data_IF_840389101962
#
_entry.id   IF_840389101962
#
_cell.length_a   1.000
_cell.length_b   1.000
_cell.length_c   1.000
_cell.angle_alpha   90.00
_cell.angle_beta   90.00
_cell.angle_gamma   90.00
#
_symmetry.space_group_name_H-M   'P 1'
#
loop_
_entity.id
_entity.type
_entity.pdbx_description
1 polymer ?
#
# COMPACT_ATOMS: atom_id res chain seq x y z
N UNK A 1 -14.51 20.31 -35.75
CA UNK A 1 -15.38 20.32 -34.53
C UNK A 1 -15.41 18.66 -33.96
N UNK A 2 -14.55 18.56 -32.76
CA UNK A 2 -14.45 17.71 -31.86
C UNK A 2 -15.56 18.47 -30.73
N UNK A 3 -16.83 17.92 -31.02
CA UNK A 3 -17.36 18.71 -29.90
C UNK A 3 -17.14 17.95 -28.56
N UNK A 4 -16.88 18.52 -27.23
CA UNK A 4 -16.18 18.67 -25.60
C UNK A 4 -17.37 18.00 -25.66
N UNK A 5 -17.12 16.29 -25.35
CA UNK A 5 -18.27 15.42 -24.32
C UNK A 5 -17.32 15.71 -22.39
N UNK A 6 -17.62 16.72 -22.17
CA UNK A 6 -18.18 17.03 -21.00
C UNK A 6 -19.03 15.99 -20.45
N UNK A 7 -18.32 14.87 -19.25
CA UNK A 7 -19.70 13.95 -18.64
C UNK A 7 -20.17 14.72 -17.47
N UNK A 8 -21.50 14.88 -17.17
CA UNK A 8 -21.97 15.63 -16.36
C UNK A 8 -21.44 14.71 -14.57
N UNK A 9 -21.74 15.68 -13.74
CA UNK A 9 -21.17 15.44 -12.41
C UNK A 9 -21.64 13.48 -11.40
N UNK A 10 -22.54 13.28 -11.52
CA UNK A 10 -23.02 12.07 -11.03
C UNK A 10 -22.70 10.71 -12.34
N UNK A 11 -21.85 11.62 -13.44
CA UNK A 11 -21.32 10.29 -14.01
C UNK A 11 -19.73 9.77 -13.71
N UNK A 12 -19.11 10.89 -12.79
CA UNK A 12 -17.47 10.87 -12.75
C UNK A 12 -17.15 9.61 -11.90
N UNK A 13 -17.05 8.62 -12.07
CA UNK A 13 -16.49 8.06 -11.18
C UNK A 13 -15.54 8.29 -9.89
N UNK A 14 -15.60 8.28 -8.45
CA UNK A 14 -14.81 8.82 -7.46
C UNK A 14 -13.19 8.75 -7.94
N UNK A 15 -12.96 7.76 -8.57
CA UNK A 15 -11.55 8.05 -8.65
C UNK A 15 -10.57 8.71 -9.54
N UNK A 16 -11.78 9.94 -10.86
CA UNK A 16 -11.35 10.01 -11.76
C UNK A 16 -10.11 11.15 -11.58
N UNK A 17 -9.40 11.42 -12.55
CA UNK A 17 -8.16 12.47 -12.34
C UNK A 17 -7.12 11.50 -10.90
N UNK A 18 -7.42 10.83 -10.30
CA UNK A 18 -6.64 10.21 -9.15
C UNK A 18 -5.45 9.24 -9.75
N UNK A 19 -4.37 9.50 -9.65
CA UNK A 19 -2.98 8.45 -9.94
C UNK A 19 -2.73 7.31 -8.46
N UNK A 20 -2.81 6.10 -8.74
CA UNK A 20 -2.88 5.46 -7.38
C UNK A 20 -1.87 3.99 -7.51
N UNK A 21 -0.54 4.35 -6.58
CA UNK A 21 0.56 3.25 -6.58
C UNK A 21 -0.02 1.77 -6.05
N UNK A 22 0.14 0.84 -6.88
CA UNK A 22 -0.22 -0.66 -6.09
C UNK A 22 1.24 -1.32 -5.94
N UNK A 23 1.79 -1.38 -5.09
CA UNK A 23 3.21 -2.19 -4.25
C UNK A 23 2.66 -3.93 -4.07
N UNK A 24 1.47 -4.40 -4.58
CA UNK A 24 1.38 -5.77 -3.72
C UNK A 24 2.04 -6.84 -4.74
N UNK A 25 2.63 -8.15 -4.42
CA UNK A 25 3.17 -9.10 -5.41
C UNK A 25 1.86 -10.06 -6.19
N UNK A 26 1.13 -9.36 -4.76
CA UNK A 26 -0.39 -10.64 -5.34
C UNK A 26 -1.51 -10.22 -5.47
N UNK A 27 -2.10 -10.34 -6.34
CA UNK A 27 -3.52 -10.13 -7.08
C UNK A 27 -3.44 -8.39 -6.66
N UNK A 28 -2.41 -7.73 -7.61
CA UNK A 28 -2.27 -6.86 -8.18
C UNK A 28 -3.35 -6.53 -9.19
N UNK A 29 -3.28 -7.22 -9.87
CA UNK A 29 -4.54 -7.03 -11.47
C UNK A 29 -5.86 -6.82 -11.24
N UNK A 30 -6.27 -7.92 -9.91
CA UNK A 30 -7.32 -7.29 -9.36
C UNK A 30 -7.36 -5.94 -8.41
N UNK A 31 -6.60 -5.24 -7.67
CA UNK A 31 -6.55 -4.45 -6.90
C UNK A 31 -6.68 -3.39 -7.52
N UNK A 32 -5.45 -3.61 -9.12
CA UNK A 32 -5.52 -2.58 -10.20
C UNK A 32 -6.68 -2.02 -10.58
N UNK A 33 -7.68 -3.58 -11.56
CA UNK A 33 -8.84 -3.12 -11.61
C UNK A 33 -9.84 -3.21 -11.08
N UNK A 34 -10.24 -2.80 -9.75
CA UNK A 34 -10.96 -2.43 -8.88
C UNK A 34 -10.56 -1.03 -8.59
N UNK A 35 -9.05 -0.37 -8.59
CA UNK A 35 -9.18 0.92 -8.65
C UNK A 35 -9.01 1.60 -9.67
N UNK A 36 -9.38 1.03 -10.69
CA UNK A 36 -9.44 1.87 -12.57
C UNK A 36 -11.20 1.42 -12.37
N UNK A 37 -11.77 0.43 -12.40
CA UNK A 37 -13.33 0.92 -12.14
C UNK A 37 -14.00 1.55 -11.55
N UNK A 38 -12.98 2.87 -10.50
CA UNK A 38 -13.65 3.28 -10.19
C UNK A 38 -12.93 5.33 -10.84
N UNK A 39 -12.37 4.39 -11.82
CA UNK A 39 -11.75 5.75 -13.05
C UNK A 39 -10.31 6.25 -12.09
N UNK A 40 -9.19 5.56 -11.56
CA UNK A 40 -8.28 5.87 -11.25
C UNK A 40 -7.39 5.49 -12.07
N UNK A 41 -6.21 6.03 -12.06
CA UNK A 41 -4.95 5.08 -13.17
C UNK A 41 -4.15 5.19 -11.78
N UNK A 42 -3.64 3.66 -12.17
CA UNK A 42 -2.91 3.07 -11.82
C UNK A 42 -1.56 2.57 -11.64
N UNK A 43 -0.52 2.65 -11.08
CA UNK A 43 0.88 2.04 -11.43
C UNK A 43 1.36 1.11 -10.88
N UNK A 44 0.52 -0.03 -11.19
CA UNK A 44 1.47 -1.54 -10.90
C UNK A 44 2.86 -1.47 -10.38
N UNK A 45 3.44 -1.83 -8.78
CA UNK A 45 4.64 -1.63 -9.20
C UNK A 45 4.84 -2.68 -7.57
N UNK A 46 5.15 -3.97 -7.73
CA UNK A 46 5.33 -4.85 -6.88
C UNK A 46 6.66 -4.85 -6.04
N UNK A 47 6.62 -4.34 -4.71
CA UNK A 47 7.81 -4.29 -4.55
C UNK A 47 8.48 -5.35 -3.43
N UNK A 48 7.80 -6.51 -3.95
CA UNK A 48 8.35 -7.63 -3.77
C UNK A 48 7.96 -9.05 -4.37
N UNK A 49 8.80 -10.03 -4.68
CA UNK A 49 8.41 -11.29 -5.53
C UNK A 49 8.33 -12.17 -3.99
N UNK A 50 7.64 -13.51 -4.40
CA UNK A 50 7.30 -14.57 -3.34
C UNK A 50 8.23 -15.30 -4.44
N UNK A 51 9.21 -16.34 -3.55
CA UNK A 51 10.20 -17.57 -4.21
C UNK A 51 9.27 -18.74 -3.63
N UNK A 52 8.61 -19.54 -4.23
CA UNK A 52 8.76 -20.97 -3.54
C UNK A 52 9.84 -21.70 -3.14
N UNK A 53 10.38 -22.62 -1.87
CA UNK A 53 11.68 -23.07 -1.79
C UNK A 53 11.58 -24.56 -2.16
N UNK A 54 11.05 -24.59 -3.36
CA UNK A 54 10.98 -26.39 -3.75
C UNK A 54 12.79 -26.79 -4.11
N UNK A 55 13.66 -26.08 -4.38
CA UNK A 55 14.98 -26.51 -3.94
C UNK A 55 15.81 -26.19 -2.39
N UNK A 56 15.04 -25.32 -1.81
CA UNK A 56 15.84 -24.81 -0.86
C UNK A 56 15.88 -26.25 0.79
N UNK A 57 17.46 -26.04 0.34
CA UNK A 57 18.29 -27.13 1.57
C UNK A 57 17.67 -26.91 2.66
N UNK A 58 17.36 -25.25 3.31
CA UNK A 58 16.91 -25.76 4.73
C UNK A 58 15.06 -26.21 4.75
N UNK A 59 13.93 -26.00 3.74
CA UNK A 59 13.29 -26.54 3.71
C UNK A 59 13.31 -28.37 3.69
N UNK A 60 13.92 -28.75 3.05
CA UNK A 60 14.37 -30.06 2.75
C UNK A 60 14.44 -30.76 3.89
N UNK A 61 15.65 -30.37 4.91
CA UNK A 61 16.19 -29.92 6.21
C UNK A 61 15.27 -30.95 7.29
N UNK A 62 14.42 -29.22 7.27
CA UNK A 62 13.08 -29.29 8.47
C UNK A 62 12.22 -30.29 8.05
N UNK A 63 11.69 -30.73 6.50
CA UNK A 63 11.23 -31.71 5.98
C UNK A 63 11.67 -33.03 6.72
N UNK A 64 12.88 -33.66 6.38
CA UNK A 64 13.32 -35.17 6.51
C UNK A 64 13.49 -34.65 8.26
N UNK A 65 13.58 -33.90 9.09
CA UNK A 65 13.86 -33.75 10.77
C UNK A 65 12.81 -34.29 11.19
N UNK A 66 11.21 -33.55 10.50
CA UNK A 66 9.88 -33.85 10.83
C UNK A 66 9.59 -35.22 10.62
N UNK A 67 10.17 -35.68 9.54
CA UNK A 67 9.82 -37.09 9.27
C UNK A 67 10.77 -38.40 9.85
N UNK A 68 11.83 -38.13 10.29
CA UNK A 68 12.95 -38.74 11.54
C UNK A 68 11.76 -38.84 12.68
N UNK A 69 11.83 -37.34 13.05
CA UNK A 69 10.89 -37.47 14.56
C UNK A 69 9.99 -36.61 14.51
N UNK A 70 8.56 -37.10 14.48
CA UNK A 70 7.55 -36.56 14.12
C UNK A 70 7.41 -35.16 15.49
N UNK A 71 6.44 -34.01 15.03
CA UNK A 71 5.92 -33.14 15.97
C UNK A 71 4.77 -33.66 16.50
N UNK A 72 4.57 -32.93 17.66
CA UNK A 72 3.27 -32.84 18.70
C UNK A 72 2.54 -31.95 17.96
N UNK A 73 2.93 -30.80 17.53
CA UNK A 73 2.02 -29.61 16.94
C UNK A 73 3.04 -29.62 15.47
N UNK A 74 1.79 -28.68 14.94
CA UNK A 74 2.20 -28.10 13.83
C UNK A 74 1.69 -26.67 13.87
N UNK A 75 1.98 -25.43 13.40
CA UNK A 75 1.49 -24.12 13.28
C UNK A 75 1.39 -23.69 11.84
N UNK A 76 0.56 -24.05 10.85
CA UNK A 76 0.17 -23.81 9.88
C UNK A 76 -0.40 -22.41 9.15
N UNK A 77 1.03 -21.04 9.04
CA UNK A 77 0.49 -19.88 9.23
C UNK A 77 -0.14 -19.67 7.70
N UNK A 78 0.29 -20.12 6.93
CA UNK A 78 -0.83 -19.50 5.57
C UNK A 78 -0.77 -20.72 4.26
N UNK A 79 -2.08 -21.13 3.81
CA UNK A 79 -2.51 -21.83 3.14
C UNK A 79 -1.70 -21.65 1.46
N UNK A 80 -0.91 -21.05 0.99
CA UNK A 80 0.46 -20.96 0.09
C UNK A 80 1.32 -21.58 0.47
N UNK A 81 1.81 -21.22 1.78
CA UNK A 81 3.21 -22.27 2.10
C UNK A 81 3.13 -23.54 2.70
N UNK A 82 1.48 -23.78 3.19
CA UNK A 82 1.38 -25.60 3.09
C UNK A 82 1.08 -26.12 2.26
N UNK A 83 0.87 -25.26 1.19
CA UNK A 83 0.35 -26.38 -0.18
C UNK A 83 1.91 -26.13 -0.84
N UNK A 84 2.78 -25.32 -0.77
CA UNK A 84 4.10 -25.20 -1.31
C UNK A 84 4.82 -26.38 -0.43
N UNK A 85 4.94 -26.49 0.65
CA UNK A 85 5.43 -27.73 1.13
C UNK A 85 5.12 -29.00 1.18
N UNK A 86 3.91 -29.34 0.91
CA UNK A 86 3.34 -30.77 0.56
C UNK A 86 3.76 -30.64 -0.87
N UNK A 87 3.98 -29.97 -1.92
CA UNK A 87 4.33 -30.10 -3.45
C UNK A 87 5.85 -29.99 -3.23
N UNK A 88 6.43 -29.72 -2.37
CA UNK A 88 7.90 -29.78 -2.41
C UNK A 88 8.23 -31.03 -1.68
N UNK A 89 7.76 -31.47 -1.10
CA UNK A 89 8.21 -33.02 0.22
C UNK A 89 7.20 -33.94 -1.75
N UNK A 90 5.82 -33.65 -2.18
CA UNK A 90 5.81 -34.54 -3.43
C UNK A 90 7.17 -34.87 -4.39
N UNK A 91 7.88 -33.56 -4.90
CA UNK A 91 9.24 -33.29 -6.02
C UNK A 91 10.00 -34.63 -5.41
N UNK A 92 10.37 -34.52 -3.96
CA UNK A 92 11.04 -34.83 -3.45
C UNK A 92 11.26 -36.90 -2.96
N UNK A 93 9.64 -36.75 -3.53
CA UNK A 93 8.77 -38.51 -3.10
C UNK A 93 8.97 -38.49 -1.77
N UNK A 94 8.87 -37.70 -0.91
CA UNK A 94 9.06 -37.48 0.70
C UNK A 94 6.96 -37.30 1.19
N UNK A 95 6.17 -36.98 0.20
CA UNK A 95 5.33 -36.42 0.27
C UNK A 95 4.45 -37.91 1.27
N UNK A 96 4.56 -39.18 1.36
CA UNK A 96 3.58 -39.68 2.38
C UNK A 96 4.25 -40.13 3.32
N UNK A 97 5.51 -40.05 3.63
CA UNK A 97 6.22 -39.88 4.96
C UNK A 97 6.02 -38.70 5.98
N UNK A 98 5.75 -37.33 5.33
CA UNK A 98 5.80 -36.49 5.63
C UNK A 98 3.97 -36.17 6.06
N UNK A 99 3.14 -36.77 5.54
CA UNK A 99 1.38 -36.60 6.04
C UNK A 99 1.60 -37.49 6.85
N UNK A 100 2.27 -38.70 6.73
CA UNK A 100 2.60 -39.77 8.21
C UNK A 100 2.96 -39.04 9.79
N UNK A 101 4.43 -38.41 9.07
CA UNK A 101 4.57 -37.79 9.86
C UNK A 101 3.68 -36.70 10.98
N UNK A 102 2.88 -35.72 10.05
CA UNK A 102 2.15 -35.07 10.74
C UNK A 102 0.90 -35.03 11.03
N UNK A 103 0.33 -36.53 10.90
CA UNK A 103 -1.14 -36.86 10.94
C UNK A 103 -1.50 -36.71 12.18
N UNK A 104 -0.29 -37.52 13.53
CA UNK A 104 -0.66 -37.62 14.78
C UNK A 104 -0.96 -36.04 15.34
N UNK A 105 -0.17 -35.16 14.86
CA UNK A 105 0.10 -34.27 15.59
C UNK A 105 -0.90 -33.16 15.68
N UNK A 106 -1.12 -32.25 16.39
CA UNK A 106 -2.00 -31.18 16.59
C UNK A 106 -2.25 -29.91 15.44
N UNK A 107 -2.74 -30.03 14.29
CA UNK A 107 -2.27 -29.41 13.57
C UNK A 107 -3.03 -27.86 13.81
N UNK A 108 -2.92 -26.50 14.07
CA UNK A 108 -3.22 -25.57 14.23
C UNK A 108 -2.98 -25.04 13.03
N UNK A 109 -3.99 -24.42 12.33
CA UNK A 109 -4.56 -23.42 11.35
C UNK A 109 -4.60 -21.62 11.75
N UNK A 110 -3.94 -20.80 11.28
CA UNK A 110 -3.84 -19.76 11.36
C UNK A 110 -5.24 -18.70 10.99
N UNK A 111 -5.89 -19.79 9.88
CA UNK A 111 -6.96 -18.95 9.64
C UNK A 111 -7.36 -19.55 8.31
N UNK A 112 -8.56 -19.36 7.79
CA UNK A 112 -9.40 -20.33 6.99
C UNK A 112 -8.52 -20.84 5.50
N UNK A 113 -7.84 -20.15 4.81
CA UNK A 113 -7.14 -21.11 4.16
C UNK A 113 -5.80 -21.48 4.38
N UNK A 114 -5.40 -21.55 5.26
CA UNK A 114 -4.83 -22.77 6.11
C UNK A 114 -5.30 -23.61 6.00
N UNK A 115 -6.16 -23.56 6.93
CA UNK A 115 -7.72 -24.57 6.92
C UNK A 115 -7.83 -25.08 5.93
N UNK A 116 -7.79 -24.66 4.62
CA UNK A 116 -8.60 -25.19 3.51
C UNK A 116 -7.24 -26.05 2.62
N UNK A 117 -6.13 -25.57 3.15
CA UNK A 117 -4.48 -26.60 2.59
C UNK A 117 -3.91 -27.67 2.98
N UNK A 118 -4.57 -27.51 4.75
CA UNK A 118 -4.11 -28.68 5.46
C UNK A 118 -5.43 -29.86 5.09
N UNK A 119 -6.61 -29.05 5.19
CA UNK A 119 -7.50 -30.70 4.28
C UNK A 119 -7.57 -31.22 2.90
N UNK A 120 -6.78 -30.40 1.79
CA UNK A 120 -6.28 -30.26 0.79
C UNK A 120 -5.15 -31.60 0.68
N UNK A 121 -4.38 -30.94 1.65
CA UNK A 121 -3.21 -32.49 1.75
C UNK A 121 -3.45 -33.79 2.49
N UNK A 122 -4.94 -33.55 2.34
CA UNK A 122 -5.50 -35.64 3.34
C UNK A 122 -5.48 -35.39 4.80
N UNK A 123 -5.09 -33.86 5.88
CA UNK A 123 -4.87 -33.68 6.70
C UNK A 123 -6.00 -33.06 7.87
N UNK A 124 -6.16 -32.79 8.94
CA UNK A 124 -6.79 -32.36 9.35
C UNK A 124 -7.15 -31.43 10.54
N UNK A 125 -7.07 -30.56 10.57
CA UNK A 125 -6.51 -29.43 11.46
C UNK A 125 -7.32 -29.41 13.01
N UNK A 126 -6.95 -29.45 13.99
CA UNK A 126 -7.34 -29.48 15.11
C UNK A 126 -8.05 -27.93 15.74
N UNK A 127 -7.43 -26.98 15.23
CA UNK A 127 -7.64 -25.76 15.49
C UNK A 127 -7.71 -24.51 15.09
N UNK A 128 -8.68 -23.52 14.89
CA UNK A 128 -7.57 -22.26 13.87
C UNK A 128 -8.64 -21.24 14.52
N UNK A 129 -7.96 -20.05 15.13
CA UNK A 129 -8.72 -18.50 15.53
C UNK A 129 -9.60 -18.14 14.73
N UNK A 130 -10.73 -17.47 15.19
CA UNK A 130 -11.64 -16.70 14.80
C UNK A 130 -10.62 -15.38 13.76
N UNK A 131 -9.55 -14.51 14.60
CA UNK A 131 -9.34 -13.46 14.37
C UNK A 131 -7.95 -13.47 13.07
N UNK A 132 -7.76 -15.13 12.33
CA UNK A 132 -6.67 -15.09 11.82
C UNK A 132 -5.18 -14.37 12.00
N UNK A 133 -4.87 -14.18 13.40
CA UNK A 133 -4.44 -13.53 14.01
C UNK A 133 -3.03 -14.97 14.56
N UNK A 134 -1.94 -14.69 14.20
CA UNK A 134 -0.60 -15.75 14.76
C UNK A 134 -0.38 -15.33 16.07
N UNK A 135 -1.13 -14.32 16.91
CA UNK A 135 -1.08 -13.73 18.40
C UNK A 135 -1.71 -14.62 19.44
N UNK A 136 -3.04 -14.96 18.50
CA UNK A 136 -4.16 -15.79 19.16
C UNK A 136 -3.24 -17.07 19.35
N UNK A 137 -3.18 -17.97 18.35
CA UNK A 137 -2.41 -18.93 17.93
C UNK A 137 -1.30 -19.17 19.33
N UNK A 138 -0.64 -18.28 19.22
CA UNK A 138 0.31 -17.95 20.38
C UNK A 138 -0.09 -18.15 21.61
N UNK A 139 -0.97 -17.37 21.78
CA UNK A 139 -1.63 -17.26 23.17
C UNK A 139 -2.07 -18.56 23.21
N UNK A 140 -2.95 -19.30 22.78
CA UNK A 140 -3.74 -20.82 22.87
C UNK A 140 -2.67 -21.54 23.17
N UNK A 141 -1.17 -21.70 21.98
CA UNK A 141 -0.42 -22.59 22.48
C UNK A 141 0.46 -22.74 24.16
N UNK A 142 0.56 -21.30 24.74
CA UNK A 142 0.89 -20.90 25.93
C UNK A 142 0.21 -21.36 27.13
N UNK A 143 -1.12 -21.48 26.83
CA UNK A 143 -2.45 -21.68 27.97
C UNK A 143 -2.92 -23.22 27.57
N UNK A 144 -2.32 -23.78 26.72
CA UNK A 144 -2.93 -25.55 27.25
C UNK A 144 -1.70 -26.32 28.03
N UNK A 145 -0.62 -25.78 28.45
CA UNK A 145 -0.14 -26.31 29.19
C UNK A 145 1.27 -26.07 29.21
N UNK A 146 2.50 -26.75 30.45
CA UNK A 146 3.86 -27.04 29.61
C UNK A 146 3.98 -27.50 28.42
N UNK A 147 5.29 -26.66 27.65
CA UNK A 147 5.85 -27.02 26.28
C UNK A 147 6.85 -27.64 26.29
N UNK A 148 7.44 -27.92 28.13
CA UNK A 148 8.83 -28.44 27.80
C UNK A 148 8.79 -29.79 27.61
N UNK A 149 9.77 -30.35 26.73
CA UNK A 149 10.10 -31.41 25.76
C UNK A 149 8.84 -31.36 24.64
N UNK A 150 7.79 -30.63 24.14
CA UNK A 150 7.13 -30.70 23.30
C UNK A 150 7.91 -29.81 21.78
N UNK A 151 7.37 -30.39 20.65
CA UNK A 151 8.42 -30.35 19.92
C UNK A 151 7.24 -29.35 18.45
N UNK A 152 7.33 -28.40 18.61
CA UNK A 152 6.54 -28.09 17.64
C UNK A 152 7.29 -26.95 16.27
N UNK A 153 6.18 -27.81 15.36
CA UNK A 153 6.72 -27.02 13.82
C UNK A 153 6.19 -25.50 13.79
N UNK A 154 6.62 -24.59 13.27
CA UNK A 154 6.46 -23.63 12.79
C UNK A 154 6.63 -23.52 11.42
N UNK A 155 5.60 -23.57 10.61
CA UNK A 155 5.51 -22.84 8.76
C UNK A 155 5.84 -21.62 9.04
N UNK A 156 6.90 -21.04 8.40
CA UNK A 156 7.73 -19.59 8.43
C UNK A 156 6.57 -19.33 6.97
N UNK A 157 6.02 -17.70 7.20
CA UNK A 157 5.43 -17.15 5.60
C UNK A 157 6.47 -15.95 5.55
N UNK A 158 7.61 -16.21 4.96
CA UNK A 158 8.68 -15.62 4.67
C UNK A 158 9.45 -14.68 5.31
N UNK A 159 8.98 -14.40 6.78
CA UNK A 159 9.90 -13.98 7.89
C UNK A 159 10.07 -15.17 9.01
N UNK A 160 11.63 -14.66 9.61
CA UNK A 160 11.80 -15.87 11.10
C UNK A 160 10.60 -15.75 11.76
N UNK A 161 9.34 -14.97 11.73
CA UNK A 161 8.62 -15.15 13.32
C UNK A 161 9.40 -15.08 14.41
N UNK A 162 10.20 -14.28 14.74
CA UNK A 162 11.15 -14.65 15.87
C UNK A 162 10.25 -14.08 16.89
N UNK A 163 9.67 -13.41 17.29
CA UNK A 163 8.54 -12.68 18.94
C UNK A 163 7.77 -14.67 18.65
N UNK A 164 7.46 -14.68 17.57
CA UNK A 164 6.48 -16.22 18.12
C UNK A 164 7.44 -17.20 18.14
N UNK A 165 8.23 -17.83 17.49
CA UNK A 165 9.35 -18.96 17.86
C UNK A 165 10.13 -18.62 19.03
N UNK A 166 10.37 -17.74 19.65
CA UNK A 166 11.25 -17.56 20.90
C UNK A 166 10.43 -17.39 22.16
N UNK A 167 8.93 -17.10 21.59
CA UNK A 167 8.29 -17.37 23.24
C UNK A 167 8.08 -18.69 23.15
N UNK A 168 7.91 -19.45 21.84
CA UNK A 168 7.84 -21.13 22.37
C UNK A 168 8.81 -21.51 23.22
N UNK A 169 10.06 -21.31 22.05
CA UNK A 169 11.51 -21.89 23.11
C UNK A 169 12.02 -21.32 24.51
N UNK A 170 11.31 -20.17 24.92
CA UNK A 170 11.53 -19.88 26.05
C UNK A 170 10.45 -20.69 27.05
N UNK A 171 8.76 -20.90 26.74
CA UNK A 171 8.14 -21.96 27.34
C UNK A 171 8.52 -23.65 27.58
N UNK A 172 9.94 -23.90 26.38
CA UNK A 172 10.23 -24.87 26.85
C UNK A 172 10.52 -25.51 25.27
N UNK A 173 9.66 -25.72 24.61
CA UNK A 173 9.66 -26.22 23.19
C UNK A 173 10.48 -26.56 22.36
N UNK A 174 11.24 -27.75 22.38
CA UNK A 174 11.35 -27.75 20.46
C UNK A 174 11.24 -27.48 19.47
N UNK A 175 11.73 -26.10 18.70
CA UNK A 175 10.83 -25.46 17.74
C UNK A 175 11.52 -25.97 16.82
N UNK A 176 10.74 -26.36 15.61
CA UNK A 176 11.77 -26.46 14.10
C UNK A 176 10.68 -25.70 13.18
N UNK A 177 11.78 -24.96 12.86
CA UNK A 177 10.95 -23.92 11.92
C UNK A 177 11.03 -24.72 10.26
N UNK A 178 10.20 -24.16 9.75
CA UNK A 178 9.88 -24.92 8.21
C UNK A 178 9.45 -23.56 7.30
N UNK A 179 10.95 -23.05 6.64
CA UNK A 179 10.97 -22.03 5.87
C UNK A 179 10.14 -22.36 4.16
N UNK A 180 8.55 -22.32 4.23
CA UNK A 180 7.99 -22.19 2.98
C UNK A 180 8.22 -21.33 1.94
N UNK A 181 8.61 -20.30 1.49
CA UNK A 181 8.90 -19.39 0.70
C UNK A 181 9.93 -18.02 1.27
N UNK A 182 10.51 -17.25 0.59
CA UNK A 182 11.52 -15.81 0.72
C UNK A 182 10.79 -15.19 0.27
N UNK A 183 10.75 -14.27 1.06
CA UNK A 183 10.35 -12.76 0.20
C UNK A 183 11.74 -12.24 -0.62
N UNK A 184 11.88 -11.89 -1.95
CA UNK A 184 13.08 -11.27 -2.77
C UNK A 184 12.45 -10.12 -3.37
N UNK A 185 13.37 -9.27 -3.57
CA UNK A 185 13.65 -7.92 -4.22
C UNK A 185 12.75 -8.29 -5.58
N UNK A 186 11.77 -7.65 -6.60
CA UNK A 186 11.09 -7.87 -7.56
C UNK A 186 12.79 -8.10 -8.30
N UNK A 187 12.28 -9.29 -9.95
CA UNK A 187 13.51 -9.35 -10.85
C UNK A 187 13.79 -8.18 -10.94
N UNK A 188 12.40 -7.50 -11.91
CA UNK A 188 12.22 -5.98 -12.40
C UNK A 188 12.07 -5.00 -11.40
N UNK A 189 12.92 -4.35 -10.71
CA UNK A 189 12.80 -3.05 -9.76
C UNK A 189 11.99 -1.78 -11.14
N UNK A 190 12.20 -1.83 -12.16
CA UNK A 190 11.46 -0.84 -12.87
C UNK A 190 10.42 -0.05 -12.50
N UNK A 191 9.69 -1.45 -12.31
CA UNK A 191 8.21 -0.51 -12.09
C UNK A 191 8.15 0.10 -10.95
N UNK A 192 8.83 -0.40 -9.99
CA UNK A 192 9.10 0.13 -8.39
C UNK A 192 9.76 1.41 -8.31
N UNK A 193 11.00 1.44 -9.40
CA UNK A 193 11.77 3.28 -9.75
C UNK A 193 10.86 3.89 -9.71
N UNK A 194 10.00 3.19 -11.29
CA UNK A 194 8.62 4.83 -11.73
C UNK A 194 7.82 5.04 -10.66
N UNK A 195 7.49 4.11 -9.98
CA UNK A 195 6.66 4.62 -8.44
C UNK A 195 7.19 5.74 -7.96
N UNK A 196 8.55 5.12 -7.22
CA UNK A 196 9.74 6.04 -6.44
C UNK A 196 9.49 7.76 -7.43
N UNK A 197 9.90 7.48 -8.68
CA UNK A 197 9.62 8.83 -9.14
C UNK A 197 8.57 9.65 -9.52
N UNK A 198 7.43 8.97 -9.39
CA UNK A 198 6.43 9.45 -9.49
C UNK A 198 5.60 10.22 -8.48
N UNK A 199 6.11 9.36 -7.19
CA UNK A 199 6.02 9.65 -5.59
C UNK A 199 6.53 11.37 -5.45
N UNK A 200 7.93 11.22 -5.64
CA UNK A 200 8.99 12.13 -5.47
C UNK A 200 8.58 13.33 -6.18
N UNK A 201 8.16 13.52 -7.88
CA UNK A 201 7.49 14.42 -8.57
C UNK A 201 6.13 15.00 -8.12
N UNK A 202 5.29 14.09 -7.19
CA UNK A 202 3.87 14.66 -6.84
C UNK A 202 2.58 14.12 -7.55
N UNK A 203 3.32 13.32 -8.48
CA UNK A 203 1.89 12.67 -9.69
C UNK A 203 1.28 11.55 -9.26
N UNK A 204 1.46 11.37 -8.35
CA UNK A 204 0.64 10.04 -7.16
C UNK A 204 -0.02 10.35 -6.16
N UNK A 205 -1.50 10.07 -5.79
CA UNK A 205 -2.19 10.97 -4.76
C UNK A 205 -2.50 10.14 -3.73
N UNK A 206 -1.78 8.33 -3.90
CA UNK A 206 -2.10 7.37 -2.73
C UNK A 206 -1.28 6.12 -3.21
N UNK A 207 -0.49 5.74 -2.31
CA UNK A 207 -0.03 3.91 -2.21
C UNK A 207 -1.16 3.03 -1.72
N UNK A 208 -1.02 2.28 -2.27
CA UNK A 208 -1.96 1.43 -1.27
C UNK A 208 -0.85 -0.30 -1.27
N UNK A 209 -1.25 -0.48 0.04
CA UNK A 209 -0.35 -1.76 0.75
C UNK A 209 -1.15 -2.89 1.04
N UNK A 210 -0.79 -4.19 0.91
CA UNK A 210 -1.54 -4.86 1.12
C UNK A 210 -0.55 -6.08 2.30
N UNK A 211 0.76 -5.56 2.48
CA UNK A 211 1.60 -6.05 3.21
C UNK A 211 2.67 -5.26 4.16
N UNK A 212 2.91 -5.74 5.00
CA UNK A 212 4.66 -5.22 6.15
C UNK A 212 5.13 -4.84 4.98
N UNK A 213 5.61 -5.92 4.32
CA UNK A 213 7.00 -6.65 3.51
C UNK A 213 6.71 -5.51 2.29
N UNK A 214 5.61 -5.17 1.68
CA UNK A 214 6.06 -4.33 0.36
C UNK A 214 5.92 -2.73 1.08
N UNK A 215 5.65 -2.72 1.75
CA UNK A 215 5.83 -1.18 2.58
C UNK A 215 7.36 -1.08 3.25
N UNK A 216 8.17 -2.28 3.55
CA UNK A 216 9.26 -2.28 3.82
C UNK A 216 10.22 -2.23 2.29
N UNK A 217 9.69 -3.32 1.70
CA UNK A 217 10.45 -3.44 0.37
C UNK A 217 10.15 -2.32 -0.97
N UNK A 218 9.34 -0.97 -0.16
CA UNK A 218 9.31 0.72 -1.47
C UNK A 218 10.45 1.17 -0.13
N UNK A 219 10.37 1.12 1.34
CA UNK A 219 11.40 1.81 1.95
C UNK A 219 12.80 1.56 1.71
N UNK A 220 12.60 -0.10 1.86
CA UNK A 220 14.22 0.44 1.04
C UNK A 220 14.60 0.21 -0.20
N UNK A 221 13.67 0.04 -0.98
CA UNK A 221 14.54 0.61 -2.61
C UNK A 221 14.56 2.08 -2.53
N UNK A 222 13.81 3.01 -1.98
CA UNK A 222 13.88 4.81 -2.10
C UNK A 222 15.36 4.37 -1.81
N UNK A 223 16.09 3.92 -0.19
CA UNK A 223 17.03 4.31 0.61
C UNK A 223 18.43 4.10 -0.47
N UNK A 224 18.14 2.64 -1.29
CA UNK A 224 18.97 1.87 -2.33
C UNK A 224 18.87 3.52 -3.10
N UNK A 225 18.34 3.48 -3.95
CA UNK A 225 17.92 4.78 -5.09
C UNK A 225 18.51 6.03 -4.61
N UNK A 226 18.43 6.26 -3.22
CA UNK A 226 19.19 7.63 -2.61
C UNK A 226 17.67 8.30 -2.64
N UNK A 227 16.85 8.65 -2.99
CA UNK A 227 15.60 9.47 -3.01
C UNK A 227 14.70 8.90 -1.54
N UNK A 228 14.98 8.59 -0.55
CA UNK A 228 14.21 8.01 0.90
C UNK A 228 14.08 9.66 1.44
N UNK A 229 14.64 10.78 1.18
CA UNK A 229 14.23 11.76 1.73
C UNK A 229 12.89 12.75 1.11
N UNK A 230 12.76 12.30 -0.29
CA UNK A 230 11.65 12.84 -1.34
C UNK A 230 10.78 11.96 -0.52
N UNK A 231 10.68 10.69 -0.90
CA UNK A 231 9.67 9.92 -0.30
C UNK A 231 8.90 10.24 0.76
N UNK A 232 9.83 10.26 2.19
CA UNK A 232 9.39 10.39 3.12
C UNK A 232 8.82 12.03 2.95
N UNK A 233 9.15 13.20 2.33
CA UNK A 233 8.40 14.16 2.74
C UNK A 233 7.10 13.94 2.07
N UNK A 234 7.14 13.29 0.79
CA UNK A 234 5.95 13.04 -0.17
C UNK A 234 4.73 12.24 1.14
N UNK A 235 4.90 11.61 1.78
CA UNK A 235 4.59 10.60 2.87
C UNK A 235 4.38 11.56 3.98
N UNK A 236 4.64 12.07 4.61
CA UNK A 236 4.75 12.20 5.48
C UNK A 236 3.78 14.01 5.64
N UNK A 237 4.29 14.34 4.60
CA UNK A 237 3.26 16.16 4.48
C UNK A 237 4.53 17.36 5.28
N UNK A 238 4.05 18.61 5.04
CA UNK A 238 5.00 19.60 5.46
C UNK A 238 4.86 19.54 6.84
N UNK A 239 6.43 19.90 7.86
CA UNK A 239 6.82 19.88 9.06
C UNK A 239 5.79 20.75 9.56
N UNK A 240 4.80 21.45 9.70
CA UNK A 240 4.41 22.75 10.65
C UNK A 240 4.74 22.60 11.97
N UNK A 241 5.86 23.74 12.56
CA UNK A 241 6.62 24.06 13.95
C UNK A 241 6.99 22.82 14.08
N UNK A 242 7.94 21.95 13.63
CA UNK A 242 8.59 21.36 14.60
C UNK A 242 8.10 19.68 15.06
N UNK A 243 7.03 19.77 15.24
CA UNK A 243 6.21 18.53 15.57
C UNK A 243 5.82 18.09 13.78
N UNK A 244 6.05 16.60 13.87
CA UNK A 244 5.32 15.69 13.22
C UNK A 244 3.97 15.75 13.78
N UNK A 245 2.65 16.00 13.10
CA UNK A 245 1.93 15.94 13.89
C UNK A 245 1.12 14.14 12.96
N UNK A 246 1.66 13.29 13.51
CA UNK A 246 1.22 11.79 13.26
C UNK A 246 0.36 11.62 14.70
N UNK A 247 -0.80 11.90 14.28
CA UNK A 247 -1.78 11.65 14.73
C UNK A 247 -2.56 9.60 14.68
N UNK A 248 -2.42 9.36 15.13
CA UNK A 248 -3.07 7.51 14.94
C UNK A 248 -4.57 8.11 15.29
N UNK A 249 -5.29 8.46 14.07
CA UNK A 249 -6.72 8.75 14.19
C UNK A 249 -7.56 7.13 13.74
N UNK A 250 -7.74 6.61 14.63
CA UNK A 250 -8.93 5.68 14.60
C UNK A 250 -9.76 6.80 14.53
N UNK A 251 -10.52 7.21 13.32
CA UNK A 251 -11.77 7.61 12.96
C UNK A 251 -11.40 9.43 12.89
N UNK A 252 -10.01 9.70 12.60
CA UNK A 252 -9.99 11.09 12.26
C UNK A 252 -8.78 11.21 10.78
N UNK A 253 -9.57 12.71 10.37
CA UNK A 253 -8.73 12.70 9.00
C UNK A 253 -7.62 13.25 9.13
N UNK A 254 -6.50 12.27 8.97
CA UNK A 254 -4.89 12.49 9.07
C UNK A 254 -4.83 13.61 7.94
N UNK A 255 -3.89 14.76 9.01
CA UNK A 255 -3.34 16.23 7.75
C UNK A 255 -1.99 15.43 7.34
N UNK A 256 -1.97 14.31 6.52
CA UNK A 256 -0.78 14.07 6.26
C UNK A 256 0.08 14.41 4.72
N UNK A 257 0.84 13.88 4.46
CA UNK A 257 1.46 13.92 3.10
C UNK A 257 0.91 14.63 2.12
N UNK A 258 1.52 14.99 0.78
CA UNK A 258 0.80 15.18 -0.09
C UNK A 258 0.32 13.76 -0.99
N UNK A 259 1.05 12.45 -0.80
CA UNK A 259 0.41 11.26 -0.88
C UNK A 259 0.08 10.74 0.16
N UNK A 260 -1.23 9.71 0.30
CA UNK A 260 -1.64 8.88 0.72
C UNK A 260 -1.43 7.21 1.05
N UNK A 261 -0.86 6.87 2.41
CA UNK A 261 -0.25 5.67 2.22
C UNK A 261 -1.53 5.03 3.15
N UNK A 262 -2.17 4.21 1.98
CA UNK A 262 -3.19 3.34 2.71
C UNK A 262 -3.03 1.80 2.55
N UNK A 263 -3.27 1.51 3.66
CA UNK A 263 -2.35 -0.08 3.94
C UNK A 263 -4.03 -1.01 4.42
N UNK A 264 -3.95 -1.91 3.95
CA UNK A 264 -5.06 -3.03 4.64
C UNK A 264 -5.26 -3.12 5.81
N UNK A 265 -4.34 -3.06 6.37
CA UNK A 265 -4.43 -3.16 8.24
C UNK A 265 -3.06 -2.69 8.86
N UNK A 266 -3.63 -2.30 10.50
CA UNK A 266 -2.45 -2.03 11.22
C UNK A 266 -0.94 -2.63 11.17
N UNK A 267 -0.93 -4.14 10.75
CA UNK A 267 0.41 -4.49 10.58
C UNK A 267 0.75 -3.98 9.52
N UNK A 268 0.37 -4.26 8.21
CA UNK A 268 0.93 -3.53 7.19
C UNK A 268 1.26 -2.04 7.21
N UNK A 269 1.03 -1.01 8.01
CA UNK A 269 1.25 0.21 8.54
C UNK A 269 2.44 0.46 9.09
N UNK A 270 2.99 -0.90 9.72
CA UNK A 270 3.63 -0.76 10.69
C UNK A 270 5.25 -0.43 10.50
N UNK A 271 5.73 -0.44 9.56
CA UNK A 271 7.29 -0.41 8.68
C UNK A 271 6.90 1.05 8.46
N UNK A 272 5.58 1.93 7.98
CA UNK A 272 5.79 3.24 7.50
C UNK A 272 5.58 4.24 8.81
N UNK A 273 4.43 3.87 9.70
CA UNK A 273 4.38 4.25 11.19
C UNK A 273 5.94 4.67 12.03
N UNK A 274 7.21 3.39 11.97
CA UNK A 274 8.06 3.59 12.02
C UNK A 274 9.08 4.29 11.49
N UNK A 275 8.91 4.82 10.79
CA UNK A 275 9.28 5.46 9.89
C UNK A 275 8.63 7.16 9.81
N UNK A 276 7.79 7.63 11.18
CA UNK A 276 7.21 8.76 10.74
C UNK A 276 5.96 8.83 9.49
N UNK A 277 5.90 7.67 8.99
CA UNK A 277 4.34 8.09 7.72
C UNK A 277 3.66 7.77 8.33
N UNK A 278 2.64 8.95 8.12
CA UNK A 278 0.85 8.34 8.63
C UNK A 278 0.46 7.52 7.13
N UNK A 279 -0.20 6.35 8.37
CA UNK A 279 -0.77 5.84 7.21
C UNK A 279 -2.22 5.25 7.68
N UNK A 280 -3.29 4.82 6.88
CA UNK A 280 -4.52 5.19 7.03
C UNK A 280 -4.74 3.58 6.33
N UNK A 281 -6.11 3.22 7.32
CA UNK A 281 -6.48 1.85 6.92
C UNK A 281 -8.28 1.49 7.36
N UNK A 282 -8.56 0.50 6.57
CA UNK A 282 -10.18 0.29 6.75
C UNK A 282 -10.56 -0.57 8.07
N UNK A 283 -11.85 -0.23 8.62
CA UNK A 283 -12.42 -1.21 9.69
C UNK A 283 -11.65 -2.79 8.94
N UNK A 284 -12.24 -3.08 7.74
CA UNK A 284 -12.01 -4.57 7.85
C UNK A 284 -10.69 -4.81 6.49
N UNK A 285 -10.03 -5.84 7.25
CA UNK A 285 -8.99 -5.64 6.53
C UNK A 285 -8.95 -6.80 4.82
N UNK A 286 -9.72 -6.35 4.37
CA UNK A 286 -9.82 -6.88 2.87
C UNK A 286 -9.47 -5.82 2.17
N UNK A 287 -9.05 -6.73 0.87
CA UNK A 287 -8.79 -5.82 -0.71
C UNK A 287 -9.89 -4.78 -0.64
N UNK A 288 -11.01 -5.52 -1.07
CA UNK A 288 -12.14 -4.89 -1.60
C UNK A 288 -12.60 -3.60 -0.67
N UNK A 289 -12.52 -3.51 0.57
CA UNK A 289 -12.55 -3.07 1.73
C UNK A 289 -11.24 -1.47 1.60
N UNK A 290 -10.28 -1.85 1.39
CA UNK A 290 -8.78 -1.01 1.08
C UNK A 290 -9.30 -0.63 -0.30
N UNK A 291 -9.98 -0.84 -0.73
CA UNK A 291 -10.03 0.31 -2.39
C UNK A 291 -10.84 0.98 -2.02
N UNK A 292 -11.91 0.93 -1.31
CA UNK A 292 -13.40 1.95 -1.23
C UNK A 292 -12.52 3.37 -0.04
N UNK A 293 -12.07 2.61 1.13
CA UNK A 293 -11.00 3.39 1.94
C UNK A 293 -10.26 4.30 1.20
N UNK A 294 -8.94 3.49 0.00
CA UNK A 294 -8.45 4.92 -0.85
C UNK A 294 -9.72 5.82 -1.42
N UNK A 295 -10.83 5.40 -2.55
CA UNK A 295 -11.69 6.34 -2.58
C UNK A 295 -12.64 7.34 -1.77
N UNK A 296 -12.30 6.57 -0.54
CA UNK A 296 -13.04 7.46 0.74
C UNK A 296 -12.07 8.51 0.88
N UNK A 297 -11.17 8.54 1.16
CA UNK A 297 -10.00 9.32 1.59
C UNK A 297 -9.55 10.16 0.47
N UNK A 298 -9.23 9.72 -0.44
CA UNK A 298 -9.02 10.63 -1.99
C UNK A 298 -10.19 11.85 -2.09
N UNK A 299 -11.55 11.41 -2.06
CA UNK A 299 -12.53 12.00 -2.56
C UNK A 299 -12.73 13.51 -1.14
N UNK A 300 -12.28 12.74 -0.16
CA UNK A 300 -12.56 13.47 1.31
C UNK A 300 -11.71 14.45 1.90
N UNK A 301 -10.55 14.32 0.59
CA UNK A 301 -8.92 15.47 0.68
C UNK A 301 -9.88 16.32 -0.66
N UNK A 302 -10.50 16.20 -1.61
CA UNK A 302 -10.98 16.77 -3.08
C UNK A 302 -11.76 18.57 -1.70
N UNK A 303 -10.84 19.31 -2.51
CA UNK A 303 -11.06 20.68 -1.94
C UNK A 303 -12.16 21.38 -3.10
N UNK A 304 -13.12 21.61 -2.27
CA UNK A 304 -14.45 22.15 -3.36
C UNK A 304 -14.37 23.72 -3.08
N UNK A 305 -14.23 24.27 -4.54
CA UNK A 305 -13.94 25.91 -4.26
C UNK A 305 -15.03 26.62 -4.91
N UNK A 306 -15.64 27.38 -4.51
CA UNK A 306 -16.54 28.48 -5.34
C UNK A 306 -15.31 29.22 -6.05
N UNK A 307 -15.30 29.52 -7.03
CA UNK A 307 -14.25 30.79 -7.98
C UNK A 307 -14.69 31.30 -9.40
N UNK A 308 -14.96 32.55 -9.23
CA UNK A 308 -15.36 33.12 -10.07
C UNK A 308 -17.10 32.99 -10.68
N UNK A 309 -17.98 32.28 -9.56
CA UNK A 309 -19.09 31.60 -10.07
C UNK A 309 -19.26 30.28 -10.46
N UNK A 310 -18.36 29.43 -10.39
CA UNK A 310 -18.04 28.16 -10.72
C UNK A 310 -17.12 27.16 -9.85
N UNK A 311 -18.02 26.28 -9.40
CA UNK A 311 -17.38 25.34 -8.87
C UNK A 311 -16.60 24.51 -9.35
N UNK A 312 -15.20 24.59 -8.62
CA UNK A 312 -13.82 23.61 -8.61
C UNK A 312 -13.77 22.63 -7.76
N UNK A 313 -13.57 21.77 -7.99
CA UNK A 313 -12.61 20.51 -7.41
C UNK A 313 -11.53 20.30 -8.03
N UNK A 314 -10.00 20.29 -7.34
CA UNK A 314 -8.96 20.10 -8.07
C UNK A 314 -8.53 18.41 -7.08
N UNK A 315 -8.15 17.58 -8.32
CA UNK A 315 -7.95 16.46 -7.94
C UNK A 315 -6.46 16.23 -8.20
N UNK A 316 -6.19 14.76 -8.89
CA UNK A 316 -4.31 14.74 -9.00
C UNK A 316 -4.30 15.28 -10.37
N UNK A 317 -4.82 14.75 -11.44
CA UNK A 317 -4.36 14.87 -12.74
C UNK A 317 -5.72 15.83 -13.34
N UNK A 318 -6.14 16.08 -12.36
CA UNK A 318 -7.71 16.42 -13.26
C UNK A 318 -8.23 17.92 -12.31
N UNK A 319 -9.01 19.01 -12.73
CA UNK A 319 -9.89 19.39 -12.12
C UNK A 319 -11.66 19.05 -12.72
N UNK A 320 -12.44 19.38 -11.73
CA UNK A 320 -14.24 19.54 -11.87
C UNK A 320 -14.15 20.82 -11.64
N UNK A 321 -14.98 21.28 -13.06
CA UNK A 321 -15.80 22.81 -13.11
C UNK A 321 -17.20 22.61 -13.84
N UNK A 322 -17.50 22.60 -12.27
CA UNK A 322 -19.22 22.76 -12.12
C UNK A 322 -19.45 21.07 -12.42
N UNK A 323 -18.71 20.21 -12.10
CA UNK A 323 -19.01 19.04 -11.97
C UNK A 323 -18.51 18.43 -13.69
N UNK A 324 -17.87 19.27 -14.04
CA UNK A 324 -17.43 18.40 -15.36
C UNK A 324 -16.10 18.38 -15.26
N UNK A 325 -15.34 17.29 -15.73
CA UNK A 325 -13.74 16.63 -15.61
C UNK A 325 -13.34 17.50 -16.86
N UNK A 326 -12.18 18.14 -16.38
CA UNK A 326 -11.34 18.76 -16.91
C UNK A 326 -9.59 18.03 -16.40
N UNK A 327 -9.12 17.19 -17.63
CA UNK A 327 -7.94 16.96 -17.98
C UNK A 327 -6.94 18.62 -17.51
N UNK A 328 -5.77 18.88 -16.73
CA UNK A 328 -4.64 19.30 -16.48
C UNK A 328 -3.54 19.11 -16.66
N UNK A 329 -3.26 19.40 -17.95
CA UNK A 329 -1.00 19.21 -17.81
C UNK A 329 -0.81 19.27 -16.58
N UNK A 330 0.70 18.12 -16.40
CA UNK A 330 1.38 18.69 -15.22
C UNK A 330 1.29 20.02 -14.62
N UNK A 331 2.54 20.88 -15.85
CA UNK A 331 2.54 22.24 -15.61
C UNK A 331 1.30 23.04 -14.74
N UNK A 332 0.49 23.08 -15.61
CA UNK A 332 -0.92 23.83 -15.58
C UNK A 332 -1.19 23.39 -13.97
N UNK A 333 -1.03 22.05 -13.58
CA UNK A 333 -1.63 21.22 -12.32
C UNK A 333 -1.04 22.07 -11.44
N UNK A 334 0.47 21.68 -11.49
CA UNK A 334 1.13 22.21 -10.26
C UNK A 334 1.00 23.49 -9.83
N UNK A 335 0.67 24.74 -10.90
CA UNK A 335 -0.19 26.17 -10.87
C UNK A 335 -1.20 26.23 -9.83
N UNK A 336 -2.22 25.08 -10.60
CA UNK A 336 -3.70 24.99 -10.28
C UNK A 336 -3.48 24.71 -8.45
N UNK A 337 -2.64 23.56 -7.85
CA UNK A 337 -2.63 23.16 -6.97
C UNK A 337 -2.04 24.20 -6.17
N UNK A 338 -0.49 25.24 -6.40
CA UNK A 338 -0.29 26.04 -6.00
C UNK A 338 -1.07 27.21 -5.25
N UNK A 339 -2.39 27.33 -6.45
CA UNK A 339 -2.60 28.26 -6.17
C UNK A 339 -4.31 27.93 -5.50
N UNK A 340 -4.33 27.18 -5.05
CA UNK A 340 -5.66 26.55 -4.33
C UNK A 340 -4.92 25.72 -3.08
N UNK A 341 -3.96 26.23 -2.57
CA UNK A 341 -3.46 26.03 -0.89
C UNK A 341 -3.83 27.30 -0.63
N UNK A 342 -3.80 28.56 -0.91
CA UNK A 342 -4.50 29.53 -0.13
C UNK A 342 -5.31 30.19 -1.41
N UNK A 343 -6.90 29.80 -1.31
CA UNK A 343 -7.76 30.61 -2.39
C UNK A 343 -8.06 32.06 -2.11
N UNK A 344 -8.18 33.01 -3.08
CA UNK A 344 -7.88 34.17 -3.27
C UNK A 344 -6.66 34.94 -2.87
N UNK A 345 -5.49 34.14 -2.34
CA UNK A 345 -4.32 35.12 -2.42
C UNK A 345 -3.65 35.04 -3.14
N UNK A 346 -2.82 35.75 -3.50
CA UNK A 346 -2.06 36.36 -4.76
C UNK A 346 -0.49 35.18 -4.62
N UNK A 347 -0.43 34.63 -5.16
CA UNK A 347 1.17 33.73 -5.09
C UNK A 347 2.16 34.77 -6.49
N UNK A 348 2.76 35.22 -5.75
CA UNK A 348 3.94 35.66 -6.72
C UNK A 348 4.50 34.57 -7.84
N UNK A 349 4.84 35.28 -9.17
CA UNK A 349 5.96 34.59 -9.99
C UNK A 349 6.77 33.37 -9.84
N UNK A 350 7.96 33.90 -8.70
CA UNK A 350 8.54 32.95 -8.70
C UNK A 350 8.59 32.17 -8.04
N UNK A 351 7.47 32.20 -6.79
CA UNK A 351 6.75 30.58 -6.29
C UNK A 351 5.95 29.57 -6.97
N UNK A 352 5.68 30.30 -8.40
CA UNK A 352 4.72 29.36 -9.06
C UNK A 352 6.06 28.69 -10.13
N UNK A 353 7.35 29.34 -10.20
CA UNK A 353 8.23 28.89 -10.77
C UNK A 353 8.59 27.67 -9.98
N UNK A 354 8.82 27.54 -8.96
CA UNK A 354 9.61 26.73 -8.14
C UNK A 354 8.60 25.38 -8.13
N UNK A 355 7.32 25.66 -8.29
CA UNK A 355 6.04 24.72 -8.38
C UNK A 355 6.62 23.91 -9.71
N UNK A 356 7.15 24.59 -10.94
CA UNK A 356 6.78 23.77 -12.27
C UNK A 356 7.50 22.81 -12.18
N UNK A 357 7.46 21.25 -13.11
CA UNK A 357 7.92 19.87 -12.83
C UNK A 357 9.35 20.73 -13.82
N UNK A 358 10.25 20.62 -13.42
CA UNK A 358 11.77 20.34 -14.39
C UNK A 358 12.69 21.75 -14.20
N UNK A 359 11.92 22.58 -12.69
CA UNK A 359 12.64 23.73 -12.46
C UNK A 359 13.12 24.62 -13.64
N UNK A 360 11.79 25.38 -13.89
CA UNK A 360 11.76 26.39 -14.91
C UNK A 360 12.87 27.56 -14.80
N UNK A 361 13.59 27.87 -16.06
CA UNK A 361 14.58 28.78 -15.33
C UNK A 361 13.90 30.07 -15.83
N UNK A 362 12.91 30.66 -16.46
CA UNK A 362 12.19 31.53 -16.98
C UNK A 362 10.37 31.87 -16.70
N UNK A 363 10.36 32.89 -15.96
CA UNK A 363 8.68 33.14 -15.48
C UNK A 363 8.04 33.29 -16.90
N UNK A 364 8.43 33.51 -18.30
CA UNK A 364 7.51 32.78 -19.31
C UNK A 364 7.08 31.40 -18.95
N UNK A 365 7.89 30.08 -18.61
CA UNK A 365 7.15 29.33 -17.99
C UNK A 365 5.69 29.18 -17.06
N UNK A 366 6.08 30.32 -16.27
CA UNK A 366 4.49 30.72 -15.53
C UNK A 366 3.14 30.67 -16.35
N UNK A 367 3.60 31.88 -17.08
CA UNK A 367 2.98 32.16 -18.02
C UNK A 367 1.66 31.52 -18.80
N UNK A 368 2.87 30.48 -19.60
CA UNK A 368 2.41 29.45 -20.49
C UNK A 368 1.90 28.57 -19.90
N UNK A 369 1.86 28.15 -18.75
CA UNK A 369 1.61 27.61 -17.68
C UNK A 369 -0.15 27.88 -17.44
N UNK A 370 -0.14 29.11 -16.83
CA UNK A 370 -1.56 29.68 -16.73
C UNK A 370 -2.12 30.21 -17.96
N UNK A 371 -1.64 30.47 -18.97
CA UNK A 371 -2.34 30.14 -20.38
C UNK A 371 -3.15 28.46 -20.52
N UNK A 372 -2.46 27.78 -20.79
CA UNK A 372 -2.91 26.78 -20.52
C UNK A 372 -3.59 26.32 -19.85
N UNK A 373 -3.27 26.33 -18.20
CA UNK A 373 -4.48 26.19 -17.70
C UNK A 373 -5.68 26.34 -17.48
N UNK A 374 -5.99 28.20 -17.97
CA UNK A 374 -7.16 29.04 -18.38
C UNK A 374 -7.84 28.05 -19.39
N UNK A 375 -6.97 27.62 -20.46
CA UNK A 375 -7.82 26.79 -21.64
C UNK A 375 -8.41 25.45 -20.97
N UNK A 376 -7.34 24.49 -20.24
CA UNK A 376 -7.49 23.46 -19.74
C UNK A 376 -9.24 23.56 -18.86
N UNK A 377 -9.10 24.61 -17.45
CA UNK A 377 -10.38 24.56 -17.13
C UNK A 377 -11.94 25.30 -17.61
N UNK A 378 -11.54 25.72 -19.04
CA UNK A 378 -12.72 25.98 -19.81
C UNK A 378 -13.41 27.22 -19.09
N UNK A 379 -12.98 27.92 -17.75
CA UNK A 379 -13.24 29.14 -17.18
C UNK A 379 -12.39 29.97 -17.38
N UNK A 380 -11.68 30.90 -17.67
CA UNK A 380 -10.44 31.72 -18.02
C UNK A 380 -10.75 32.80 -16.76
N UNK A 381 -11.60 32.90 -16.35
CA UNK A 381 -11.96 33.77 -15.27
C UNK A 381 -11.64 33.40 -13.78
N UNK A 382 -11.40 32.13 -13.68
CA UNK A 382 -10.94 31.26 -12.43
C UNK A 382 -9.96 31.85 -11.83
N UNK A 383 -8.75 32.05 -12.85
CA UNK A 383 -7.10 32.36 -12.62
C UNK A 383 -6.94 33.70 -13.07
N UNK A 384 -7.11 34.43 -11.93
CA UNK A 384 -6.74 36.47 -12.38
C UNK A 384 -5.27 36.41 -12.39
N UNK A 385 -4.89 37.47 -12.99
CA UNK A 385 -3.60 38.15 -13.13
C UNK A 385 -3.61 39.33 -12.40
N UNK A 386 -2.50 39.30 -10.85
CA UNK A 386 -2.71 40.55 -10.61
C UNK A 386 -1.37 41.46 -10.98
N UNK A 387 -1.76 42.20 -11.51
CA UNK A 387 -0.38 42.92 -12.17
C UNK A 387 0.56 42.79 -11.35
N UNK A 388 2.16 42.86 -11.94
CA UNK A 388 3.51 43.23 -10.73
C UNK A 388 3.02 42.30 -9.62
N UNK A 389 2.63 41.69 -9.56
CA UNK A 389 2.11 40.70 -8.11
C UNK A 389 1.87 39.48 -8.49
N UNK A 390 1.36 38.66 -9.26
CA UNK A 390 1.38 37.10 -9.30
C UNK A 390 0.20 36.74 -10.03
N UNK A 391 -0.64 35.75 -9.99
CA UNK A 391 -1.66 34.97 -9.90
C UNK A 391 -2.43 34.70 -8.58
N UNK A 392 -3.74 34.75 -8.63
CA UNK A 392 -4.63 34.28 -8.03
C UNK A 392 -6.04 33.75 -8.06
N UNK A 393 -6.53 32.58 -7.66
CA UNK A 393 -7.86 32.26 -7.77
C UNK A 393 -9.31 33.77 -7.48
N UNK A 394 -9.88 33.59 -8.31
CA UNK A 394 -11.12 34.33 -8.19
C UNK A 394 -12.42 34.14 -7.11
N UNK A 395 -11.94 34.31 -6.03
CA UNK A 395 -13.12 33.90 -5.01
C UNK A 395 -13.70 34.79 -5.10
N UNK A 396 -15.31 34.18 -5.12
CA UNK A 396 -16.04 35.48 -4.71
C UNK A 396 -16.16 36.15 -3.49
N UNK A 397 -16.01 37.18 -3.55
CA UNK A 397 -15.94 38.46 -2.53
C UNK A 397 -17.70 38.15 -1.65
#
# INVERSE_FOLDING_TARGET
MIEDMARPADDVAPLTGYTVGVTAARRADEIGGLLERRGATVIQAPALRIVPLADDTDLRKATLELIGTPPDTVVATTGIGFRGWMEAAEGWGEADRLRAALGPAALLARGPKATGAIRAAGLRESWSPASESSAEVLQRLLSEGPLAGRRIAVQLHGEPLRDFTDALRHAGATVITVPVYRWMAPVDVGPLDRLLEAIAAGTVDAVAFTSALAATGLLRRATESGIEDELLAALRGPVVGGAVVGGTAVGGTAVGGTVIAACVGPVTAGPLLDRGVPATWPDRYRVGALVRHVAGELSGRARMLTVAGHSLEVRGTAALVDGRLRPVPPGPMAVLRALARNPGWVVPRADLLAELPGGGADEHAVEAAVARLRSSLGAPRVVQTVVKRGYRLAMAI
#
